data_IF_136691076081
#
_entry.id   IF_136691076081
#
_cell.length_a   1.000
_cell.length_b   1.000
_cell.length_c   1.000
_cell.angle_alpha   90.00
_cell.angle_beta   90.00
_cell.angle_gamma   90.00
#
_symmetry.space_group_name_H-M   'P 1'
#
loop_
_entity.id
_entity.type
_entity.pdbx_description
1 polymer ?
#
# COMPACT_ATOMS: atom_id res chain seq x y z
N UNK A 1 13.84 3.00 4.67
CA UNK A 1 12.28 3.68 4.60
C UNK A 1 11.69 2.80 5.74
N UNK A 2 11.39 3.72 6.69
CA UNK A 2 10.03 2.98 7.15
C UNK A 2 8.89 2.71 7.08
N UNK A 3 8.79 1.38 7.30
CA UNK A 3 7.42 0.80 7.33
C UNK A 3 6.35 0.79 8.13
N UNK A 4 5.20 0.71 7.54
CA UNK A 4 4.17 0.52 8.95
C UNK A 4 4.37 -1.35 9.35
N UNK A 5 4.04 -1.52 10.83
CA UNK A 5 3.96 -2.92 11.41
C UNK A 5 3.22 -3.93 10.32
N UNK A 6 2.00 -3.46 9.65
CA UNK A 6 1.27 -4.15 8.95
C UNK A 6 1.68 -4.47 7.77
N UNK A 7 2.85 -3.56 7.48
CA UNK A 7 3.28 -3.59 6.20
C UNK A 7 4.49 -5.36 6.68
N UNK A 8 5.18 -5.27 7.49
CA UNK A 8 6.47 -5.90 7.94
C UNK A 8 5.81 -7.30 7.83
N UNK A 9 4.68 -7.46 8.52
CA UNK A 9 3.89 -8.72 9.35
C UNK A 9 3.71 -9.42 7.81
N UNK A 10 2.86 -8.63 6.91
CA UNK A 10 2.78 -9.09 5.26
C UNK A 10 4.52 -9.58 4.75
N UNK A 11 5.83 -9.20 4.36
CA UNK A 11 6.70 -9.54 4.18
C UNK A 11 6.86 -10.50 4.82
N UNK A 12 6.84 -10.48 6.29
CA UNK A 12 7.46 -11.73 7.30
C UNK A 12 6.66 -12.92 6.86
N UNK A 13 5.15 -12.75 6.78
CA UNK A 13 4.24 -14.13 5.78
C UNK A 13 4.66 -14.60 4.86
N UNK A 14 5.20 -13.83 3.69
CA UNK A 14 5.87 -14.08 2.17
C UNK A 14 7.03 -14.55 2.40
N UNK A 15 7.54 -14.50 3.73
CA UNK A 15 9.83 -14.39 3.53
C UNK A 15 9.79 -15.72 2.98
N UNK A 16 8.91 -16.87 3.19
CA UNK A 16 9.51 -18.41 2.87
C UNK A 16 8.53 -18.38 1.46
N UNK A 17 8.09 -17.98 0.82
CA UNK A 17 6.63 -17.90 -0.23
C UNK A 17 8.12 -18.79 -1.84
N UNK A 18 7.65 -19.62 -1.86
CA UNK A 18 8.19 -20.28 -2.76
C UNK A 18 8.39 -19.46 -4.35
N UNK A 19 7.38 -18.88 -4.56
CA UNK A 19 7.96 -18.29 -5.90
C UNK A 19 8.51 -16.34 -5.48
N UNK A 20 8.58 -16.37 -4.26
CA UNK A 20 9.12 -14.91 -4.18
C UNK A 20 10.80 -15.25 -4.23
N UNK A 21 10.78 -16.58 -3.42
CA UNK A 21 12.20 -16.77 -3.35
C UNK A 21 13.13 -17.17 -5.34
N UNK A 22 12.27 -17.88 -5.29
CA UNK A 22 12.56 -18.23 -7.14
C UNK A 22 13.12 -17.01 -7.41
N UNK A 23 12.08 -15.96 -7.63
CA UNK A 23 12.31 -14.44 -8.29
C UNK A 23 12.93 -13.32 -7.96
N UNK A 24 13.33 -13.77 -6.73
CA UNK A 24 14.41 -13.01 -5.62
C UNK A 24 13.80 -11.84 -5.32
N UNK A 25 12.54 -11.90 -5.26
CA UNK A 25 11.34 -10.57 -4.70
C UNK A 25 10.66 -10.99 -3.37
N UNK A 26 10.56 -9.63 -2.66
CA UNK A 26 10.02 -9.50 -1.53
C UNK A 26 8.75 -10.11 -0.92
N UNK A 27 7.71 -10.21 -2.40
CA UNK A 27 6.40 -10.50 -2.68
C UNK A 27 6.19 -11.83 -3.97
N UNK A 28 5.25 -12.69 -3.87
CA UNK A 28 4.64 -12.95 -4.75
C UNK A 28 3.91 -11.97 -5.11
N UNK A 29 4.51 -11.61 -6.89
CA UNK A 29 4.12 -10.35 -7.68
C UNK A 29 3.14 -11.13 -8.92
N UNK A 30 1.65 -10.72 -9.29
CA UNK A 30 0.71 -11.47 -9.79
C UNK A 30 0.85 -10.08 -11.05
N UNK A 31 0.30 -10.39 -12.07
CA UNK A 31 0.05 -9.48 -12.84
C UNK A 31 -1.49 -8.16 -12.31
N UNK A 32 -0.95 -6.97 -12.89
CA UNK A 32 -2.14 -6.12 -12.54
C UNK A 32 -3.62 -6.32 -13.00
N UNK A 33 -3.53 -7.17 -14.33
CA UNK A 33 -5.04 -7.81 -14.47
C UNK A 33 -5.44 -8.97 -13.37
N UNK A 34 -4.58 -9.73 -12.83
CA UNK A 34 -5.49 -10.67 -11.88
C UNK A 34 -5.78 -10.09 -10.38
N UNK A 35 -4.47 -9.42 -10.30
CA UNK A 35 -4.71 -8.35 -9.09
C UNK A 35 -6.02 -7.40 -9.07
N UNK A 36 -6.43 -6.66 -9.94
CA UNK A 36 -7.04 -5.85 -9.79
C UNK A 36 -8.86 -6.60 -10.12
N UNK A 37 -8.61 -7.88 -10.75
CA UNK A 37 -9.87 -9.09 -10.97
C UNK A 37 -10.17 -9.54 -9.02
N UNK A 38 -8.98 -9.93 -8.00
CA UNK A 38 -9.44 -10.23 -6.72
C UNK A 38 -10.05 -9.04 -6.10
N UNK A 39 -9.00 -7.55 -6.69
CA UNK A 39 -9.23 -6.56 -5.70
C UNK A 39 -11.11 -6.19 -6.03
N UNK A 40 -11.61 -6.77 -7.26
CA UNK A 40 -13.22 -6.31 -7.50
C UNK A 40 -13.54 -7.25 -6.49
N UNK A 41 -13.48 -8.81 -6.16
CA UNK A 41 -14.15 -9.50 -5.40
C UNK A 41 -13.85 -9.24 -4.05
N UNK A 42 -13.01 -9.01 -3.53
CA UNK A 42 -13.00 -8.18 -2.54
C UNK A 42 -13.72 -7.41 -2.18
N UNK A 43 -13.66 -6.08 -3.17
CA UNK A 43 -14.79 -4.84 -3.34
C UNK A 43 -15.95 -5.35 -2.66
N UNK A 44 -16.43 -6.37 -3.96
CA UNK A 44 -17.84 -7.09 -3.95
C UNK A 44 -17.81 -7.62 -2.74
N UNK A 45 -17.44 -8.23 -1.79
CA UNK A 45 -17.32 -9.11 -0.14
C UNK A 45 -17.46 -8.21 0.65
N UNK A 46 -16.62 -7.05 0.74
CA UNK A 46 -17.16 -5.77 1.40
C UNK A 46 -18.26 -4.75 1.49
N UNK A 47 -18.99 -4.90 0.14
CA UNK A 47 -19.77 -3.83 -0.24
C UNK A 47 -19.56 -2.85 -0.39
N UNK A 48 -18.09 -2.87 -1.48
CA UNK A 48 -17.65 -1.05 -1.34
C UNK A 48 -17.60 -1.05 -3.34
N UNK A 49 -18.80 0.04 -2.91
CA UNK A 49 -19.17 0.13 -4.47
C UNK A 49 -18.13 0.75 -5.51
N UNK A 50 -17.10 1.44 -4.58
CA UNK A 50 -16.10 2.22 -5.41
C UNK A 50 -15.26 1.57 -6.16
N UNK A 51 -14.47 1.38 -7.09
CA UNK A 51 -13.72 0.81 -7.81
C UNK A 51 -12.15 0.18 -7.25
N UNK A 52 -11.91 -0.47 -6.38
CA UNK A 52 -10.77 -0.92 -5.92
C UNK A 52 -9.72 -0.82 -7.10
N UNK A 53 -8.43 0.15 -7.06
CA UNK A 53 -7.23 -0.03 -7.88
C UNK A 53 -5.91 0.61 -7.21
N UNK A 54 -4.62 -0.49 -7.66
CA UNK A 54 -3.97 0.57 -7.22
C UNK A 54 -3.41 2.05 -6.81
N UNK A 55 -3.90 2.95 -7.68
CA UNK A 55 -3.73 3.97 -8.08
C UNK A 55 -4.71 5.15 -6.38
N UNK A 56 -6.40 4.25 -6.80
CA UNK A 56 -6.82 4.61 -5.05
C UNK A 56 -6.27 3.90 -3.53
N UNK A 57 -5.63 2.86 -4.00
CA UNK A 57 -4.96 2.13 -2.27
C UNK A 57 -3.58 3.32 -2.12
N UNK A 58 -2.82 4.31 -3.41
CA UNK A 58 -2.21 4.71 -3.21
C UNK A 58 -2.49 6.23 -2.37
N UNK A 59 -3.84 6.46 -3.03
CA UNK A 59 -4.24 8.07 -2.60
C UNK A 59 -5.06 7.68 -0.87
N UNK A 60 -5.61 6.69 -0.79
CA UNK A 60 -5.59 6.51 0.62
C UNK A 60 -4.83 6.25 1.26
N UNK A 61 -3.75 5.72 1.38
CA UNK A 61 -2.69 5.57 1.78
C UNK A 61 -1.65 6.72 2.36
N UNK A 62 -1.68 7.63 1.15
CA UNK A 62 -1.34 9.22 1.35
C UNK A 62 -2.04 9.85 2.34
N UNK A 63 -3.71 9.61 1.90
CA UNK A 63 -4.30 10.83 2.82
C UNK A 63 -5.21 10.94 3.95
N UNK A 64 -5.67 9.15 4.01
CA UNK A 64 -6.24 8.19 5.21
C UNK A 64 -5.13 7.49 6.42
N UNK A 65 -4.53 6.85 5.65
CA UNK A 65 -3.15 5.82 6.39
C UNK A 65 -2.35 6.76 7.73
N UNK A 66 -2.09 7.79 6.50
CA UNK A 66 -0.68 8.72 6.90
C UNK A 66 -1.01 9.59 7.90
N UNK A 67 -2.35 10.13 7.94
CA UNK A 67 -3.28 10.90 8.81
C UNK A 67 -3.80 10.35 9.95
N UNK A 68 -4.16 9.20 10.03
CA UNK A 68 -4.82 8.57 10.79
C UNK A 68 -3.82 7.95 11.50
N UNK A 69 -2.81 7.27 12.23
CA UNK A 69 -1.93 6.48 12.00
C UNK A 69 -1.32 7.22 13.74
N UNK A 70 -1.46 8.51 14.10
CA UNK A 70 -0.51 9.05 14.72
C UNK A 70 0.93 8.80 14.73
N UNK A 71 1.49 8.42 13.39
CA UNK A 71 2.83 8.40 13.28
C UNK A 71 3.25 10.26 12.62
N UNK A 72 4.11 10.31 13.05
CA UNK A 72 4.28 11.35 12.79
C UNK A 72 4.93 12.06 11.40
N UNK A 73 4.04 13.80 11.10
CA UNK A 73 4.24 13.86 9.72
C UNK A 73 5.89 14.01 8.99
N UNK A 74 6.53 13.82 9.93
CA UNK A 74 8.16 13.72 9.32
C UNK A 74 8.73 12.43 8.96
N UNK A 75 7.91 11.16 9.85
CA UNK A 75 7.99 10.20 9.20
C UNK A 75 6.95 9.62 7.91
N UNK A 76 6.21 10.20 8.00
CA UNK A 76 5.13 10.24 6.51
C UNK A 76 5.93 10.73 5.62
N UNK A 77 6.06 11.92 5.60
CA UNK A 77 7.02 12.13 4.53
C UNK A 77 8.45 11.61 4.27
N UNK A 78 9.00 10.76 4.94
CA UNK A 78 10.14 10.14 4.41
C UNK A 78 9.72 8.10 3.57
N UNK A 79 8.09 7.76 4.26
CA UNK A 79 7.64 6.99 3.14
C UNK A 79 6.81 7.42 2.42
N UNK A 80 6.81 8.23 1.85
CA UNK A 80 6.49 8.66 0.67
C UNK A 80 7.42 9.41 -0.32
N UNK A 81 8.65 9.36 0.00
CA UNK A 81 9.80 9.49 -0.63
C UNK A 81 9.39 11.31 -0.68
N UNK A 82 8.88 12.09 -0.54
CA UNK A 82 9.10 13.33 -0.77
C UNK A 82 10.20 14.27 0.38
N UNK A 83 11.00 15.08 -0.27
CA UNK A 83 12.08 15.83 0.24
C UNK A 83 11.41 17.16 0.81
N UNK A 84 10.29 17.91 0.50
CA UNK A 84 9.39 18.75 0.95
C UNK A 84 7.86 18.76 1.12
N UNK A 85 7.75 18.81 2.31
CA UNK A 85 6.27 19.06 3.33
C UNK A 85 5.47 19.05 2.22
N UNK A 86 5.30 20.41 1.41
CA UNK A 86 4.47 20.91 0.84
C UNK A 86 3.97 19.92 -0.51
N UNK A 87 4.52 18.68 -0.74
CA UNK A 87 4.02 18.03 -1.59
C UNK A 87 2.72 17.13 -1.13
N UNK A 88 2.92 16.77 -0.03
CA UNK A 88 1.80 16.36 0.88
C UNK A 88 0.52 16.66 1.14
N UNK A 89 0.20 17.63 0.96
CA UNK A 89 -0.43 18.64 0.73
C UNK A 89 -1.64 18.68 -0.82
N UNK A 90 -0.36 18.66 -1.79
CA UNK A 90 -1.43 18.63 -3.02
C UNK A 90 -1.69 16.85 -3.68
N UNK A 91 -1.78 16.10 -2.58
CA UNK A 91 -2.27 14.84 -2.65
C UNK A 91 -3.33 14.55 -1.36
N UNK A 92 -3.36 15.46 -0.79
CA UNK A 92 -4.71 15.73 -0.10
C UNK A 92 -5.92 16.55 -0.50
N UNK A 93 -5.99 16.93 -1.69
CA UNK A 93 -7.56 17.34 -2.04
C UNK A 93 -7.89 16.33 -3.05
#
# INVERSE_FOLDING_TARGET
>A
MPLLPKALHIIEKYSKHPQALAEGKVLPVMSNQKLNGYLKDIADICGITKPLTFHIARHTFATTVTLTNGVPIETISRMLGHKKLSTTQINLQ
#
